data_IF_149535562904
#
_entry.id   IF_149535562904
#
_cell.length_a   1.000
_cell.length_b   1.000
_cell.length_c   1.000
_cell.angle_alpha   90.00
_cell.angle_beta   90.00
_cell.angle_gamma   90.00
#
_symmetry.space_group_name_H-M   'P 1'
#
loop_
_entity.id
_entity.type
_entity.pdbx_description
1 polymer ?
2 non-polymer ?
3 non-polymer ?
4 water ?
#
# COMPACT_ATOMS: atom_id res chain seq x y z
N UNK A 22 -20.30 10.35 7.97
CA UNK A 22 -18.99 10.93 8.27
C UNK A 22 -17.83 9.99 7.97
N UNK A 23 -16.71 10.52 7.50
CA UNK A 23 -15.52 9.71 7.25
C UNK A 23 -15.00 9.15 8.59
N UNK A 24 -14.90 7.83 8.72
CA UNK A 24 -14.26 7.23 9.89
C UNK A 24 -12.77 7.47 9.88
N UNK A 25 -12.21 7.61 11.07
CA UNK A 25 -10.78 7.79 11.23
C UNK A 25 -10.18 6.58 11.92
N UNK A 26 -9.13 6.01 11.36
CA UNK A 26 -8.43 4.91 12.11
C UNK A 26 -8.03 5.43 13.48
N UNK A 27 -8.24 4.67 14.55
CA UNK A 27 -7.81 5.16 15.84
C UNK A 27 -6.28 5.29 15.90
N UNK A 28 -5.82 6.32 16.58
CA UNK A 28 -4.38 6.53 16.74
C UNK A 28 -3.86 5.65 17.87
N UNK A 29 -2.82 4.88 17.58
CA UNK A 29 -2.20 4.03 18.60
C UNK A 29 -0.73 4.33 18.65
N UNK A 30 -0.22 4.59 19.85
CA UNK A 30 1.21 4.80 20.09
C UNK A 30 1.69 3.78 21.12
N UNK A 31 2.99 3.49 21.18
CA UNK A 31 3.48 2.51 22.16
C UNK A 31 3.08 2.93 23.58
N UNK A 32 2.72 1.92 24.38
CA UNK A 32 2.28 2.14 25.76
C UNK A 32 3.48 2.31 26.68
N UNK A 33 3.22 2.35 28.00
CA UNK A 33 4.28 2.57 28.97
C UNK A 33 5.35 1.51 28.94
N UNK A 34 5.03 0.33 28.42
CA UNK A 34 5.99 -0.75 28.25
C UNK A 34 6.58 -0.86 26.85
N UNK A 35 6.30 0.08 26.00
CA UNK A 35 6.80 0.06 24.64
C UNK A 35 6.04 -0.83 23.67
N UNK A 36 4.85 -1.26 24.08
CA UNK A 36 4.08 -2.27 23.30
C UNK A 36 2.96 -1.58 22.51
N UNK A 37 2.74 -2.09 21.30
CA UNK A 37 1.56 -1.84 20.47
C UNK A 37 0.85 -3.16 20.28
N UNK A 38 -0.39 -3.25 20.72
CA UNK A 38 -1.16 -4.49 20.63
C UNK A 38 -2.09 -4.49 19.41
N UNK A 39 -1.96 -5.55 18.59
CA UNK A 39 -2.72 -5.67 17.32
C UNK A 39 -3.36 -7.04 17.28
N UNK A 40 -4.68 -7.13 17.34
CA UNK A 40 -5.39 -8.38 17.38
C UNK A 40 -6.17 -8.55 16.07
N UNK A 41 -5.81 -9.56 15.30
CA UNK A 41 -6.49 -9.87 14.03
C UNK A 41 -7.72 -10.71 14.36
N UNK A 42 -8.87 -10.35 13.79
CA UNK A 42 -10.12 -10.95 14.18
C UNK A 42 -11.16 -10.87 13.08
N UNK A 43 -12.05 -11.83 13.05
CA UNK A 43 -13.22 -11.75 12.16
C UNK A 43 -14.33 -10.95 12.80
N UNK A 44 -15.28 -10.52 11.98
CA UNK A 44 -16.45 -9.83 12.51
C UNK A 44 -17.44 -9.58 11.37
N UNK A 45 -18.22 -8.50 11.54
CA UNK A 45 -19.11 -8.02 10.50
C UNK A 45 -18.96 -6.52 10.46
N UNK A 46 -19.17 -5.97 9.26
CA UNK A 46 -18.94 -4.53 9.04
C UNK A 46 -20.00 -3.94 8.12
N UNK A 47 -20.47 -2.73 8.49
CA UNK A 47 -21.37 -1.99 7.64
C UNK A 47 -20.60 -0.99 6.77
N UNK A 48 -20.66 -1.20 5.47
CA UNK A 48 -20.12 -0.30 4.52
C UNK A 48 -21.08 0.85 4.17
N UNK A 49 -22.37 0.59 4.35
CA UNK A 49 -23.39 1.58 4.07
C UNK A 49 -24.53 1.35 4.99
N UNK A 50 -25.27 2.39 5.27
CA UNK A 50 -26.41 2.34 6.17
C UNK A 50 -27.39 1.32 5.72
N UNK A 51 -27.75 0.47 6.66
CA UNK A 51 -28.75 -0.55 6.43
C UNK A 51 -28.22 -1.91 6.10
N UNK A 52 -26.93 -2.08 5.92
CA UNK A 52 -26.44 -3.37 5.54
C UNK A 52 -25.15 -3.67 6.30
N UNK A 53 -24.78 -4.96 6.23
CA UNK A 53 -23.56 -5.42 6.88
C UNK A 53 -23.08 -6.67 6.12
N UNK A 54 -21.76 -6.93 6.19
CA UNK A 54 -21.17 -8.08 5.52
C UNK A 54 -20.12 -8.71 6.43
N UNK A 55 -19.85 -9.99 6.17
CA UNK A 55 -18.73 -10.65 6.86
C UNK A 55 -17.43 -9.94 6.57
N UNK A 56 -16.55 -9.87 7.57
CA UNK A 56 -15.35 -9.08 7.47
C UNK A 56 -14.27 -9.63 8.39
N UNK A 57 -13.10 -8.98 8.37
CA UNK A 57 -12.05 -9.19 9.36
C UNK A 57 -11.23 -7.93 9.43
N UNK A 58 -10.63 -7.69 10.59
CA UNK A 58 -9.84 -6.50 10.81
C UNK A 58 -8.87 -6.65 11.91
N UNK A 59 -8.30 -5.51 12.32
CA UNK A 59 -7.29 -5.44 13.36
C UNK A 59 -7.84 -4.54 14.46
N UNK A 60 -7.96 -5.08 15.68
CA UNK A 60 -8.56 -4.33 16.78
C UNK A 60 -9.99 -3.86 16.43
N UNK A 61 -10.68 -4.66 15.66
CA UNK A 61 -12.02 -4.38 15.19
C UNK A 61 -12.30 -5.22 13.98
N UNK A 62 -13.51 -5.02 13.40
CA UNK A 62 -14.00 -5.91 12.38
C UNK A 62 -13.58 -5.61 10.97
N UNK A 63 -12.93 -4.44 10.75
CA UNK A 63 -12.54 -4.03 9.40
C UNK A 63 -11.44 -2.97 9.51
N UNK A 64 -10.44 -3.03 8.65
CA UNK A 64 -9.32 -2.08 8.72
C UNK A 64 -8.68 -2.17 10.09
N UNK A 65 -8.07 -1.10 10.57
CA UNK A 65 -7.18 -1.19 11.71
C UNK A 65 -6.76 0.17 12.15
N UNK A 66 -5.97 0.24 13.22
CA UNK A 66 -5.46 1.51 13.73
C UNK A 66 -4.41 2.14 12.81
N UNK A 67 -4.16 3.42 13.07
CA UNK A 67 -2.93 4.09 12.60
C UNK A 67 -1.95 4.09 13.77
N UNK A 68 -0.91 3.30 13.61
CA UNK A 68 0.17 3.18 14.59
C UNK A 68 1.21 4.25 14.28
N UNK A 69 1.49 5.15 15.25
CA UNK A 69 2.48 6.21 15.06
C UNK A 69 3.73 5.90 15.88
N UNK A 70 4.85 5.76 15.20
CA UNK A 70 6.13 5.41 15.77
C UNK A 70 7.13 6.51 15.53
N UNK A 71 7.97 6.76 16.53
CA UNK A 71 9.03 7.76 16.45
C UNK A 71 10.32 7.14 15.95
N UNK A 72 10.98 7.79 14.98
CA UNK A 72 12.27 7.35 14.57
C UNK A 72 13.16 7.29 15.82
N UNK A 73 13.96 6.23 15.88
CA UNK A 73 14.82 6.01 17.01
C UNK A 73 14.22 5.22 18.18
N UNK A 74 12.92 4.98 18.23
CA UNK A 74 12.41 4.23 19.37
C UNK A 74 12.38 2.71 19.10
N UNK A 75 12.33 1.95 20.16
CA UNK A 75 12.14 0.48 20.11
C UNK A 75 10.73 0.16 20.57
N UNK A 76 10.03 -0.65 19.78
CA UNK A 76 8.64 -1.00 20.00
C UNK A 76 8.45 -2.48 19.84
N UNK A 77 7.62 -3.06 20.72
CA UNK A 77 7.16 -4.42 20.56
C UNK A 77 5.84 -4.38 19.78
N UNK A 78 5.81 -4.98 18.60
CA UNK A 78 4.58 -5.09 17.80
C UNK A 78 3.95 -6.43 18.16
N UNK A 79 3.01 -6.38 19.12
CA UNK A 79 2.43 -7.57 19.71
C UNK A 79 1.21 -7.97 18.92
N UNK A 80 1.33 -8.98 18.05
CA UNK A 80 0.27 -9.40 17.14
C UNK A 80 -0.39 -10.65 17.69
N UNK A 81 -1.68 -10.63 17.89
CA UNK A 81 -2.45 -11.81 18.31
C UNK A 81 -3.36 -12.24 17.17
N UNK A 82 -3.33 -13.53 16.85
CA UNK A 82 -4.24 -14.09 15.86
C UNK A 82 -5.46 -14.62 16.52
N UNK A 83 -6.55 -13.83 16.52
CA UNK A 83 -7.78 -14.24 17.05
C UNK A 83 -8.71 -14.99 16.10
N UNK A 84 -8.19 -15.43 14.95
CA UNK A 84 -8.96 -16.19 13.97
C UNK A 84 -8.71 -17.69 14.10
N UNK A 85 -9.54 -18.44 13.38
CA UNK A 85 -9.47 -19.92 13.31
C UNK A 85 -8.57 -20.44 12.18
N UNK A 86 -7.79 -19.55 11.57
CA UNK A 86 -6.86 -19.90 10.53
C UNK A 86 -5.59 -19.05 10.70
N UNK A 87 -4.49 -19.53 10.12
CA UNK A 87 -3.24 -18.80 10.21
C UNK A 87 -3.30 -17.43 9.53
N UNK A 88 -2.48 -16.52 10.04
CA UNK A 88 -2.38 -15.20 9.39
C UNK A 88 -0.95 -14.68 9.62
N UNK A 89 -0.67 -13.51 9.02
CA UNK A 89 0.59 -12.83 9.21
C UNK A 89 0.34 -11.33 9.07
N UNK A 90 1.34 -10.54 9.45
CA UNK A 90 1.36 -9.12 9.03
C UNK A 90 2.74 -8.84 8.43
N UNK A 91 2.74 -8.28 7.22
CA UNK A 91 3.91 -7.70 6.59
C UNK A 91 3.94 -6.19 6.88
N UNK A 92 5.08 -5.74 7.39
CA UNK A 92 5.29 -4.33 7.76
C UNK A 92 5.75 -3.62 6.47
N UNK A 93 4.75 -3.24 5.68
CA UNK A 93 4.91 -2.72 4.30
C UNK A 93 5.38 -1.26 4.35
N UNK A 94 6.69 -1.10 4.18
CA UNK A 94 7.35 0.18 4.30
C UNK A 94 8.23 0.37 5.50
N UNK A 95 8.10 -0.53 6.49
CA UNK A 95 8.97 -0.46 7.66
C UNK A 95 10.31 -1.07 7.35
N UNK A 96 11.38 -0.49 7.91
CA UNK A 96 12.74 -1.04 7.66
C UNK A 96 13.09 -1.99 8.81
N UNK A 97 13.07 -3.28 8.49
CA UNK A 97 13.44 -4.34 9.45
C UNK A 97 14.19 -5.43 8.72
N UNK A 98 15.03 -6.17 9.45
CA UNK A 98 15.52 -7.42 8.90
C UNK A 98 14.39 -8.42 8.75
N UNK A 99 14.57 -9.39 7.85
CA UNK A 99 13.45 -10.28 7.52
C UNK A 99 12.96 -11.10 8.70
N UNK A 100 13.81 -11.35 9.68
CA UNK A 100 13.35 -12.13 10.86
C UNK A 100 12.30 -11.38 11.67
N UNK A 101 12.10 -10.07 11.46
CA UNK A 101 11.08 -9.29 12.18
C UNK A 101 9.84 -9.04 11.34
N UNK A 102 9.78 -9.60 10.12
CA UNK A 102 8.65 -9.37 9.22
C UNK A 102 7.84 -10.62 9.02
N UNK A 103 6.59 -10.47 8.62
CA UNK A 103 5.68 -11.60 8.47
C UNK A 103 5.49 -12.01 7.01
N UNK A 104 5.28 -13.30 6.82
CA UNK A 104 5.02 -13.86 5.51
C UNK A 104 4.82 -15.35 5.60
N UNK A 105 4.80 -16.03 4.45
CA UNK A 105 4.35 -17.46 4.44
C UNK A 105 5.34 -18.42 5.10
N UNK A 106 6.56 -17.98 5.38
CA UNK A 106 7.53 -18.83 6.11
C UNK A 106 7.41 -18.73 7.59
N UNK A 107 6.57 -17.82 8.09
CA UNK A 107 6.38 -17.65 9.55
C UNK A 107 4.96 -17.25 9.87
N UNK A 108 4.02 -18.08 9.48
CA UNK A 108 2.62 -17.85 9.73
C UNK A 108 2.33 -17.94 11.22
N UNK A 109 1.49 -17.04 11.70
CA UNK A 109 1.00 -17.08 13.08
C UNK A 109 -0.20 -18.03 13.14
N UNK A 110 -0.02 -19.14 13.85
CA UNK A 110 -1.07 -20.11 13.93
C UNK A 110 -2.33 -19.56 14.60
N UNK A 111 -3.44 -20.16 14.24
CA UNK A 111 -4.72 -19.80 14.84
C UNK A 111 -4.64 -19.74 16.34
N UNK A 112 -5.07 -18.63 16.92
CA UNK A 112 -5.09 -18.42 18.34
C UNK A 112 -3.75 -18.04 18.99
N UNK A 113 -2.66 -17.99 18.23
CA UNK A 113 -1.34 -17.72 18.78
C UNK A 113 -0.92 -16.23 18.62
N UNK A 114 0.24 -15.89 19.16
CA UNK A 114 0.76 -14.54 19.13
C UNK A 114 2.17 -14.51 18.55
N UNK A 115 2.57 -13.34 18.11
CA UNK A 115 3.90 -13.08 17.50
C UNK A 115 4.27 -11.67 17.93
N UNK A 116 5.42 -11.51 18.57
CA UNK A 116 5.74 -10.25 19.22
C UNK A 116 7.13 -9.73 18.86
N UNK A 117 7.39 -9.49 17.58
CA UNK A 117 8.69 -8.96 17.16
C UNK A 117 8.99 -7.59 17.81
N UNK A 118 10.24 -7.38 18.16
CA UNK A 118 10.71 -6.15 18.75
C UNK A 118 11.55 -5.39 17.73
N UNK A 119 11.10 -4.22 17.37
CA UNK A 119 11.71 -3.41 16.29
C UNK A 119 12.31 -2.15 16.82
N UNK A 120 13.48 -1.82 16.31
CA UNK A 120 14.16 -0.58 16.59
C UNK A 120 14.09 0.26 15.33
N UNK A 121 13.32 1.32 15.38
CA UNK A 121 13.02 2.13 14.17
C UNK A 121 14.18 3.06 13.82
N UNK A 122 14.63 2.96 12.55
CA UNK A 122 15.65 3.93 12.07
C UNK A 122 15.47 4.00 10.55
N UNK A 123 14.69 5.00 10.10
CA UNK A 123 14.37 5.13 8.69
C UNK A 123 13.80 6.51 8.43
N UNK A 124 13.68 6.94 7.16
CA UNK A 124 13.04 8.21 6.86
C UNK A 124 11.60 8.25 7.26
N UNK A 125 11.17 9.43 7.71
CA UNK A 125 9.76 9.68 8.02
C UNK A 125 8.90 9.32 6.82
N UNK A 126 7.81 8.60 7.07
CA UNK A 126 7.05 7.98 5.98
C UNK A 126 5.73 7.46 6.47
N UNK A 127 4.84 7.27 5.51
CA UNK A 127 3.48 6.71 5.67
C UNK A 127 3.48 5.30 5.10
N UNK A 128 3.44 4.35 6.03
CA UNK A 128 3.54 2.90 5.76
C UNK A 128 2.27 2.21 6.15
N UNK A 129 2.22 0.88 6.00
CA UNK A 129 1.01 0.15 6.35
C UNK A 129 1.35 -1.30 6.62
N UNK A 130 0.33 -2.10 6.94
CA UNK A 130 0.56 -3.51 7.21
C UNK A 130 -0.67 -4.31 6.92
N UNK A 131 -0.47 -5.58 6.55
CA UNK A 131 -1.55 -6.40 6.01
C UNK A 131 -1.02 -7.82 5.88
N UNK A 132 -1.89 -8.79 5.67
CA UNK A 132 -1.41 -10.20 5.56
C UNK A 132 -0.58 -10.39 4.32
N UNK A 133 0.32 -11.35 4.39
CA UNK A 133 1.13 -11.75 3.24
C UNK A 133 1.30 -13.26 3.38
N UNK A 134 0.61 -13.99 2.52
CA UNK A 134 0.45 -15.42 2.64
C UNK A 134 0.73 -16.09 1.30
N UNK A 135 0.82 -17.40 1.29
CA UNK A 135 0.93 -18.25 0.10
C UNK A 135 -0.46 -18.69 -0.32
N UNK A 136 -0.97 -18.10 -1.39
CA UNK A 136 -2.25 -18.47 -1.95
C UNK A 136 -3.51 -17.92 -1.32
N UNK A 137 -3.39 -17.27 -0.17
CA UNK A 137 -4.50 -16.81 0.67
C UNK A 137 -4.50 -15.31 0.98
N UNK A 138 -3.60 -14.59 0.32
CA UNK A 138 -3.49 -13.17 0.63
C UNK A 138 -4.71 -12.38 0.21
N UNK A 139 -5.21 -12.66 -0.96
CA UNK A 139 -6.32 -11.87 -1.51
C UNK A 139 -7.56 -11.93 -0.65
N UNK A 140 -7.89 -13.12 -0.17
CA UNK A 140 -9.07 -13.27 0.66
C UNK A 140 -8.93 -12.55 1.98
N UNK A 141 -7.81 -12.77 2.67
CA UNK A 141 -7.66 -12.13 4.01
C UNK A 141 -7.59 -10.62 3.88
N UNK A 142 -6.89 -10.13 2.87
CA UNK A 142 -6.88 -8.66 2.63
C UNK A 142 -8.28 -8.14 2.33
N UNK A 143 -8.99 -8.79 1.42
CA UNK A 143 -10.30 -8.27 1.03
C UNK A 143 -11.28 -8.28 2.18
N UNK A 144 -11.22 -9.31 3.04
CA UNK A 144 -12.06 -9.32 4.23
C UNK A 144 -11.93 -8.05 5.01
N UNK A 145 -10.71 -7.49 5.04
CA UNK A 145 -10.51 -6.18 5.62
C UNK A 145 -9.28 -6.03 6.51
N UNK A 146 -8.37 -7.02 6.56
CA UNK A 146 -7.28 -6.93 7.50
C UNK A 146 -6.17 -6.02 6.99
N UNK A 147 -6.02 -4.88 7.64
CA UNK A 147 -4.96 -3.92 7.34
C UNK A 147 -4.92 -2.89 8.43
N UNK A 148 -3.75 -2.26 8.58
CA UNK A 148 -3.64 -1.06 9.41
C UNK A 148 -2.57 -0.14 8.79
N UNK A 149 -2.42 1.02 9.42
CA UNK A 149 -1.54 2.07 8.94
C UNK A 149 -0.41 2.28 9.92
N UNK A 150 0.75 2.74 9.43
CA UNK A 150 1.93 2.89 10.28
C UNK A 150 2.76 4.07 9.87
N UNK A 151 2.69 5.16 10.62
CA UNK A 151 3.49 6.34 10.36
C UNK A 151 4.77 6.30 11.16
N UNK A 152 5.90 6.53 10.50
CA UNK A 152 7.16 6.83 11.17
C UNK A 152 7.35 8.34 11.11
N UNK A 153 7.51 8.97 12.24
CA UNK A 153 7.75 10.42 12.36
C UNK A 153 9.09 10.69 12.99
N UNK A 154 9.68 11.80 12.59
CA UNK A 154 10.90 12.29 13.22
C UNK A 154 10.67 13.58 13.97
N UNK A 155 9.40 13.97 14.14
CA UNK A 155 9.03 15.12 14.92
C UNK A 155 9.26 16.46 14.24
N UNK A 156 9.68 16.47 12.99
CA UNK A 156 10.09 17.73 12.31
C UNK A 156 9.04 18.26 11.29
N UNK A 157 7.80 17.71 11.32
CA UNK A 157 6.82 18.16 10.33
C UNK A 157 6.47 19.63 10.44
N UNK A 158 6.43 20.14 11.66
CA UNK A 158 6.15 21.60 11.83
C UNK A 158 7.22 22.43 11.16
N UNK A 159 8.48 22.04 11.32
CA UNK A 159 9.58 22.76 10.67
C UNK A 159 9.49 22.65 9.14
N UNK A 160 8.95 21.55 8.65
CA UNK A 160 8.73 21.38 7.21
C UNK A 160 7.57 22.23 6.67
N UNK A 161 6.74 22.75 7.56
CA UNK A 161 5.55 23.44 7.12
C UNK A 161 4.39 22.56 6.77
N UNK A 162 4.31 21.37 7.35
CA UNK A 162 3.28 20.41 6.99
C UNK A 162 2.19 20.39 8.05
N UNK A 163 0.93 20.25 7.63
CA UNK A 163 -0.17 19.98 8.59
C UNK A 163 0.12 18.67 9.33
N UNK A 164 -0.21 18.63 10.61
CA UNK A 164 0.10 17.47 11.43
C UNK A 164 -0.88 17.23 12.57
N UNK A 165 -2.07 17.83 12.51
CA UNK A 165 -3.06 17.61 13.58
C UNK A 165 -3.97 16.44 13.16
N UNK A 166 -3.71 15.28 13.69
CA UNK A 166 -4.35 14.05 13.26
C UNK A 166 -5.83 14.13 13.34
N UNK A 167 -6.49 13.79 12.23
CA UNK A 167 -7.91 13.84 12.12
C UNK A 167 -8.56 15.19 11.90
N UNK A 168 -7.73 16.23 11.88
CA UNK A 168 -8.20 17.61 11.67
C UNK A 168 -7.68 18.11 10.32
N UNK A 169 -6.38 18.28 10.22
CA UNK A 169 -5.77 18.68 8.97
C UNK A 169 -4.73 17.67 8.45
N UNK A 170 -4.70 16.48 9.05
CA UNK A 170 -3.81 15.37 8.63
C UNK A 170 -4.70 14.13 8.69
N UNK A 171 -5.16 13.68 7.52
CA UNK A 171 -6.22 12.72 7.42
C UNK A 171 -5.81 11.57 6.51
N UNK A 172 -5.87 10.31 7.01
CA UNK A 172 -5.58 9.15 6.16
C UNK A 172 -6.82 8.75 5.37
N UNK A 173 -6.56 8.37 4.09
CA UNK A 173 -7.63 7.91 3.20
C UNK A 173 -7.20 6.56 2.62
N UNK A 174 -7.91 5.51 2.99
CA UNK A 174 -7.65 4.17 2.46
C UNK A 174 -8.73 3.89 1.41
N UNK A 175 -8.27 3.85 0.16
CA UNK A 175 -9.17 3.68 -0.99
C UNK A 175 -9.30 2.19 -1.32
N UNK A 176 -10.53 1.69 -1.40
CA UNK A 176 -10.76 0.28 -1.71
C UNK A 176 -12.02 0.16 -2.57
N UNK A 177 -12.31 -1.05 -3.02
CA UNK A 177 -13.53 -1.36 -3.72
C UNK A 177 -14.14 -2.66 -3.25
N UNK A 178 -15.42 -2.83 -3.50
CA UNK A 178 -16.19 -3.96 -3.01
C UNK A 178 -17.17 -4.44 -4.09
N UNK A 179 -17.18 -5.76 -4.30
CA UNK A 179 -18.25 -6.42 -5.04
C UNK A 179 -19.47 -6.62 -4.15
N UNK A 180 -19.24 -6.90 -2.87
CA UNK A 180 -20.29 -7.27 -1.93
C UNK A 180 -20.22 -6.40 -0.69
N UNK A 181 -21.36 -5.76 -0.37
CA UNK A 181 -21.49 -5.00 0.86
C UNK A 181 -22.55 -5.56 1.81
N UNK A 182 -23.26 -6.63 1.43
CA UNK A 182 -24.24 -7.30 2.29
C UNK A 182 -24.10 -8.77 2.11
N UNK A 183 -23.98 -9.49 3.21
CA UNK A 183 -23.92 -10.94 3.18
C UNK A 183 -22.59 -11.49 3.58
N UNK A 184 -22.51 -12.82 3.51
CA UNK A 184 -21.35 -13.53 3.93
C UNK A 184 -20.39 -13.99 2.85
N UNK A 185 -20.85 -13.99 1.62
CA UNK A 185 -19.99 -14.44 0.48
C UNK A 185 -19.41 -13.20 -0.14
N UNK A 186 -18.29 -12.71 0.42
CA UNK A 186 -17.77 -11.39 0.07
C UNK A 186 -16.62 -11.46 -0.96
N UNK A 187 -15.85 -12.54 -0.97
CA UNK A 187 -14.70 -12.70 -1.87
C UNK A 187 -14.77 -14.03 -2.55
N UNK A 188 -15.36 -14.03 -3.75
CA UNK A 188 -15.63 -15.24 -4.50
C UNK A 188 -15.11 -15.07 -5.93
N UNK A 189 -13.80 -15.07 -6.11
CA UNK A 189 -13.26 -14.75 -7.44
C UNK A 189 -13.53 -15.90 -8.43
N UNK A 190 -13.82 -15.50 -9.66
CA UNK A 190 -13.94 -16.44 -10.76
C UNK A 190 -12.66 -16.38 -11.59
N UNK A 191 -12.64 -17.19 -12.68
CA UNK A 191 -11.39 -17.33 -13.43
C UNK A 191 -10.97 -16.00 -14.05
N UNK A 192 -11.91 -15.18 -14.48
CA UNK A 192 -11.57 -13.86 -14.97
C UNK A 192 -10.98 -12.97 -13.90
N UNK A 193 -11.49 -13.08 -12.68
CA UNK A 193 -10.90 -12.33 -11.52
C UNK A 193 -9.49 -12.77 -11.25
N UNK A 194 -9.24 -14.08 -11.35
CA UNK A 194 -7.86 -14.54 -11.08
C UNK A 194 -6.93 -14.03 -12.19
N UNK A 195 -7.42 -14.02 -13.46
CA UNK A 195 -6.58 -13.59 -14.58
C UNK A 195 -6.36 -12.08 -14.58
N UNK A 196 -7.37 -11.30 -14.24
CA UNK A 196 -7.33 -9.82 -14.45
C UNK A 196 -7.29 -9.02 -13.17
N UNK A 197 -7.48 -9.68 -12.04
CA UNK A 197 -7.63 -9.00 -10.75
C UNK A 197 -9.09 -8.84 -10.39
N UNK A 198 -9.36 -8.89 -9.09
CA UNK A 198 -10.70 -8.79 -8.54
C UNK A 198 -11.03 -7.34 -8.30
N UNK A 199 -12.10 -6.86 -8.96
CA UNK A 199 -12.61 -5.47 -8.78
C UNK A 199 -14.11 -5.52 -8.48
N UNK A 200 -14.61 -4.49 -7.82
CA UNK A 200 -16.05 -4.33 -7.60
C UNK A 200 -16.50 -2.92 -7.85
N UNK A 201 -17.80 -2.76 -8.00
CA UNK A 201 -18.37 -1.44 -8.38
C UNK A 201 -18.65 -0.52 -7.23
N UNK A 202 -18.59 -1.01 -5.99
CA UNK A 202 -18.85 -0.12 -4.83
C UNK A 202 -17.51 0.40 -4.33
N UNK A 203 -17.26 1.69 -4.46
CA UNK A 203 -16.00 2.27 -3.95
C UNK A 203 -16.16 2.68 -2.52
N UNK A 204 -15.12 2.49 -1.74
CA UNK A 204 -15.15 2.84 -0.31
C UNK A 204 -13.90 3.62 0.08
N UNK A 205 -14.06 4.47 1.10
CA UNK A 205 -12.95 5.18 1.73
C UNK A 205 -13.06 4.95 3.22
N UNK A 206 -11.95 4.46 3.81
CA UNK A 206 -11.94 4.12 5.23
C UNK A 206 -13.13 3.27 5.62
N UNK A 207 -13.47 2.31 4.74
CA UNK A 207 -14.49 1.35 5.04
C UNK A 207 -15.92 1.71 4.78
N UNK A 208 -16.25 2.84 4.22
CA UNK A 208 -17.63 3.36 4.00
C UNK A 208 -17.77 3.86 2.56
N UNK A 209 -18.99 3.59 2.05
CA UNK A 209 -19.39 4.12 0.73
C UNK A 209 -19.71 5.62 0.90
N UNK A 210 -19.06 6.40 0.06
CA UNK A 210 -19.35 7.83 -0.09
C UNK A 210 -19.39 8.61 1.22
N UNK A 211 -18.30 8.59 2.00
CA UNK A 211 -18.28 9.38 3.22
C UNK A 211 -18.08 10.87 2.93
N UNK A 212 -18.29 11.67 3.99
CA UNK A 212 -18.06 13.10 3.92
C UNK A 212 -17.10 13.49 5.05
N UNK A 213 -16.05 14.23 4.70
CA UNK A 213 -15.09 14.77 5.64
C UNK A 213 -15.29 16.26 5.80
N UNK A 214 -15.26 16.74 7.03
CA UNK A 214 -15.22 18.18 7.31
C UNK A 214 -13.80 18.61 7.51
N UNK A 215 -13.40 19.73 6.87
CA UNK A 215 -12.01 20.18 6.93
C UNK A 215 -11.97 21.66 7.24
N UNK A 216 -10.89 22.15 7.84
CA UNK A 216 -10.69 23.59 7.99
C UNK A 216 -10.45 24.27 6.65
N UNK A 217 -10.68 25.59 6.61
CA UNK A 217 -10.38 26.40 5.46
C UNK A 217 -8.90 26.75 5.47
N UNK A 218 -8.07 25.74 5.19
CA UNK A 218 -6.63 25.85 5.28
C UNK A 218 -6.02 24.73 4.42
N UNK A 219 -4.72 24.59 4.56
CA UNK A 219 -3.99 23.48 3.86
C UNK A 219 -4.16 22.21 4.69
N UNK A 220 -4.61 21.14 4.00
CA UNK A 220 -4.88 19.85 4.61
C UNK A 220 -4.00 18.82 3.96
N UNK A 221 -3.43 17.94 4.80
CA UNK A 221 -2.62 16.79 4.36
C UNK A 221 -3.50 15.56 4.30
N UNK A 222 -3.51 14.92 3.13
CA UNK A 222 -4.24 13.65 2.95
C UNK A 222 -3.17 12.59 2.70
N UNK A 223 -3.20 11.54 3.53
CA UNK A 223 -2.26 10.44 3.44
C UNK A 223 -3.03 9.30 2.78
N UNK A 224 -2.77 9.08 1.46
CA UNK A 224 -3.62 8.23 0.63
C UNK A 224 -2.90 6.89 0.39
N UNK A 225 -3.63 5.82 0.72
CA UNK A 225 -3.20 4.44 0.46
C UNK A 225 -4.23 3.78 -0.47
N UNK A 226 -3.75 3.07 -1.52
CA UNK A 226 -4.62 2.15 -2.24
C UNK A 226 -4.53 0.77 -1.58
N UNK A 227 -5.61 0.41 -0.88
CA UNK A 227 -5.68 -0.86 -0.21
C UNK A 227 -6.55 -1.92 -0.93
N UNK A 228 -6.85 -1.69 -2.19
CA UNK A 228 -7.71 -2.60 -2.95
C UNK A 228 -6.93 -3.86 -3.39
N UNK A 229 -7.70 -4.91 -3.77
CA UNK A 229 -7.07 -6.10 -4.32
C UNK A 229 -6.33 -5.85 -5.61
N UNK A 230 -6.93 -4.98 -6.44
CA UNK A 230 -6.48 -4.90 -7.86
C UNK A 230 -6.70 -3.55 -8.50
N UNK A 231 -7.80 -2.87 -8.18
CA UNK A 231 -8.18 -1.63 -8.83
C UNK A 231 -7.08 -0.59 -8.67
N UNK A 232 -6.77 0.14 -9.75
CA UNK A 232 -5.96 1.35 -9.70
C UNK A 232 -6.90 2.54 -9.58
N UNK A 233 -6.53 3.51 -8.73
CA UNK A 233 -7.27 4.74 -8.62
C UNK A 233 -6.54 5.83 -9.35
N UNK A 234 -7.31 6.78 -9.94
CA UNK A 234 -6.72 7.88 -10.70
C UNK A 234 -7.53 9.10 -10.21
N UNK A 235 -7.05 9.76 -9.16
CA UNK A 235 -7.90 10.62 -8.37
C UNK A 235 -7.72 12.09 -8.68
N UNK A 236 -8.82 12.81 -8.70
CA UNK A 236 -8.81 14.28 -8.80
C UNK A 236 -9.84 14.81 -7.83
N UNK A 237 -9.80 16.15 -7.63
CA UNK A 237 -10.93 16.84 -7.05
C UNK A 237 -11.85 17.37 -8.16
N UNK A 238 -13.12 17.46 -7.86
CA UNK A 238 -14.15 17.77 -8.85
C UNK A 238 -13.96 19.18 -9.45
N UNK A 239 -13.29 20.09 -8.78
CA UNK A 239 -12.96 21.39 -9.33
C UNK A 239 -11.52 21.47 -9.78
N UNK A 240 -10.84 20.34 -9.92
CA UNK A 240 -9.50 20.30 -10.46
C UNK A 240 -8.45 21.01 -9.68
N UNK A 241 -8.70 21.31 -8.40
CA UNK A 241 -7.66 21.99 -7.63
C UNK A 241 -6.46 21.08 -7.47
N UNK A 242 -5.28 21.68 -7.36
CA UNK A 242 -4.07 20.86 -7.35
C UNK A 242 -3.93 20.02 -6.09
N UNK A 243 -3.36 18.85 -6.28
CA UNK A 243 -2.90 17.97 -5.22
C UNK A 243 -1.40 18.13 -5.14
N UNK A 244 -0.89 18.76 -4.08
CA UNK A 244 0.54 18.98 -3.98
C UNK A 244 1.18 17.72 -3.36
N UNK A 245 1.87 16.95 -4.19
CA UNK A 245 2.43 15.68 -3.68
C UNK A 245 3.72 15.98 -2.95
N UNK A 246 3.77 15.64 -1.66
CA UNK A 246 4.93 15.87 -0.84
C UNK A 246 5.69 14.59 -0.48
N UNK A 247 5.10 13.43 -0.67
CA UNK A 247 5.79 12.17 -0.29
C UNK A 247 5.11 11.03 -1.01
N UNK A 248 5.92 9.96 -1.18
CA UNK A 248 5.37 8.64 -1.54
C UNK A 248 5.86 7.60 -0.51
N UNK A 249 5.90 6.34 -0.90
CA UNK A 249 6.06 5.21 0.04
C UNK A 249 7.20 5.43 1.02
N UNK A 250 8.35 5.86 0.51
CA UNK A 250 9.57 5.97 1.26
C UNK A 250 9.88 7.33 1.80
N UNK A 251 8.93 8.25 1.71
CA UNK A 251 9.07 9.55 2.35
C UNK A 251 9.08 10.73 1.39
N UNK A 252 9.58 11.83 1.91
CA UNK A 252 9.41 13.14 1.26
C UNK A 252 10.20 13.22 -0.01
N UNK A 253 9.68 14.07 -0.90
CA UNK A 253 10.43 14.51 -2.11
C UNK A 253 10.91 15.92 -1.89
N UNK A 254 12.11 16.17 -2.41
CA UNK A 254 12.72 17.46 -2.20
C UNK A 254 11.97 18.64 -2.78
N UNK A 255 11.36 18.40 -3.96
CA UNK A 255 10.61 19.45 -4.69
C UNK A 255 9.18 19.00 -4.91
N UNK A 256 8.30 19.21 -3.90
CA UNK A 256 6.89 18.82 -4.03
C UNK A 256 6.30 19.28 -5.37
N UNK A 257 5.42 18.46 -5.93
CA UNK A 257 4.89 18.67 -7.25
C UNK A 257 3.38 18.72 -7.22
N UNK A 258 2.73 19.80 -7.78
CA UNK A 258 1.29 19.77 -7.94
C UNK A 258 0.88 18.91 -9.09
N UNK A 259 -0.11 18.09 -8.88
CA UNK A 259 -0.72 17.32 -9.94
C UNK A 259 -2.22 17.56 -9.95
N UNK A 260 -2.81 17.49 -11.15
CA UNK A 260 -4.27 17.61 -11.23
C UNK A 260 -5.00 16.30 -11.08
N UNK A 261 -4.30 15.18 -11.34
CA UNK A 261 -4.91 13.85 -11.17
C UNK A 261 -3.74 12.94 -10.79
N UNK A 262 -3.96 12.06 -9.83
CA UNK A 262 -2.90 11.23 -9.23
C UNK A 262 -3.25 9.74 -9.32
N UNK A 263 -2.36 8.97 -9.98
CA UNK A 263 -2.56 7.51 -10.04
C UNK A 263 -1.98 6.84 -8.80
N UNK A 264 -2.71 5.94 -8.19
CA UNK A 264 -2.27 5.17 -7.03
C UNK A 264 -2.66 3.74 -7.27
N UNK A 265 -1.66 2.84 -7.33
CA UNK A 265 -1.90 1.41 -7.51
C UNK A 265 -1.85 0.69 -6.16
N UNK A 266 -2.34 -0.54 -6.10
CA UNK A 266 -2.39 -1.25 -4.81
C UNK A 266 -1.03 -1.30 -4.13
N UNK A 267 -1.03 -0.89 -2.85
CA UNK A 267 0.19 -0.87 -2.07
C UNK A 267 0.95 0.41 -2.04
N UNK A 268 0.71 1.31 -3.00
CA UNK A 268 1.34 2.61 -3.02
C UNK A 268 0.68 3.55 -2.04
N UNK A 269 1.53 4.49 -1.60
CA UNK A 269 1.06 5.60 -0.75
C UNK A 269 1.53 6.90 -1.35
N UNK A 270 0.68 7.94 -1.25
CA UNK A 270 1.11 9.31 -1.55
C UNK A 270 0.51 10.22 -0.46
N UNK A 271 1.35 11.15 0.01
CA UNK A 271 0.86 12.23 0.90
C UNK A 271 0.74 13.50 0.05
N UNK A 272 -0.45 14.11 0.10
CA UNK A 272 -0.72 15.29 -0.71
C UNK A 272 -1.26 16.39 0.17
N UNK A 273 -0.99 17.63 -0.24
CA UNK A 273 -1.60 18.80 0.41
C UNK A 273 -2.62 19.39 -0.54
N UNK A 274 -3.78 19.74 0.02
CA UNK A 274 -4.87 20.34 -0.71
C UNK A 274 -5.27 21.61 0.04
N UNK A 275 -5.43 22.71 -0.71
CA UNK A 275 -5.82 24.00 -0.12
C UNK A 275 -7.32 24.12 -0.11
N UNK A 276 -7.91 24.15 1.09
CA UNK A 276 -9.36 24.32 1.28
C UNK A 276 -9.73 25.76 1.68
N UNK A 277 -8.78 26.67 1.54
CA UNK A 277 -8.98 28.00 2.09
C UNK A 277 -10.04 28.80 1.43
N UNK A 278 -10.41 28.44 0.20
CA UNK A 278 -11.45 29.24 -0.44
C UNK A 278 -12.85 28.84 0.11
N UNK A 279 -12.92 27.78 0.96
CA UNK A 279 -14.19 27.40 1.56
C UNK A 279 -15.20 26.61 0.75
N UNK A 280 -14.93 26.30 -0.51
CA UNK A 280 -15.88 25.56 -1.36
C UNK A 280 -15.80 24.03 -1.17
N UNK A 281 -16.99 23.34 -1.05
CA UNK A 281 -17.06 21.88 -1.02
C UNK A 281 -16.59 21.29 -2.32
N UNK A 282 -16.02 20.07 -2.25
CA UNK A 282 -15.49 19.46 -3.44
C UNK A 282 -15.47 17.97 -3.26
N UNK A 283 -15.63 17.25 -4.37
CA UNK A 283 -15.66 15.78 -4.34
C UNK A 283 -14.34 15.20 -4.83
N UNK A 284 -13.92 14.11 -4.18
CA UNK A 284 -12.81 13.28 -4.69
C UNK A 284 -13.39 12.26 -5.62
N UNK A 285 -12.83 12.21 -6.84
CA UNK A 285 -13.28 11.37 -7.92
C UNK A 285 -12.17 10.48 -8.41
N UNK A 286 -12.50 9.34 -9.02
CA UNK A 286 -11.50 8.52 -9.72
C UNK A 286 -12.01 8.11 -11.10
N UNK A 287 -11.11 8.01 -12.06
CA UNK A 287 -11.51 7.30 -13.28
C UNK A 287 -11.93 5.88 -12.88
N UNK A 288 -12.96 5.33 -13.54
CA UNK A 288 -13.50 4.03 -13.21
C UNK A 288 -12.72 2.88 -13.78
N UNK A 289 -11.75 3.17 -14.65
CA UNK A 289 -10.92 2.09 -15.25
C UNK A 289 -9.57 2.72 -15.59
N UNK A 290 -8.71 1.95 -16.28
CA UNK A 290 -7.37 2.38 -16.61
C UNK A 290 -7.28 3.02 -18.02
N UNK A 291 -8.45 3.29 -18.62
CA UNK A 291 -8.54 3.87 -19.94
C UNK A 291 -9.34 5.18 -19.93
N UNK A 292 -9.36 5.91 -18.81
CA UNK A 292 -10.00 7.23 -18.79
C UNK A 292 -11.50 7.16 -18.76
N UNK A 293 -12.05 6.06 -18.30
CA UNK A 293 -13.50 5.92 -18.16
C UNK A 293 -14.09 6.93 -17.18
N UNK A 294 -15.42 7.07 -17.23
CA UNK A 294 -16.14 8.11 -16.50
C UNK A 294 -15.66 8.11 -15.06
N UNK A 295 -15.54 9.32 -14.52
CA UNK A 295 -15.24 9.47 -13.09
C UNK A 295 -16.35 8.92 -12.22
N UNK A 296 -15.92 8.27 -11.14
CA UNK A 296 -16.76 7.74 -10.09
C UNK A 296 -16.49 8.52 -8.79
N UNK A 297 -17.53 8.70 -8.00
CA UNK A 297 -17.44 9.41 -6.73
C UNK A 297 -16.72 8.52 -5.67
N UNK A 298 -15.74 9.11 -4.99
CA UNK A 298 -15.14 8.50 -3.81
C UNK A 298 -15.69 9.05 -2.50
N UNK A 299 -15.62 10.40 -2.33
CA UNK A 299 -16.00 11.03 -1.09
C UNK A 299 -16.15 12.52 -1.30
N UNK A 300 -16.72 13.19 -0.32
CA UNK A 300 -16.90 14.64 -0.36
C UNK A 300 -16.15 15.31 0.77
N UNK A 301 -15.59 16.48 0.50
CA UNK A 301 -14.99 17.36 1.51
C UNK A 301 -15.88 18.60 1.62
N UNK A 302 -16.23 18.96 2.84
CA UNK A 302 -16.97 20.17 3.16
C UNK A 302 -16.14 21.00 4.15
N UNK A 303 -16.07 22.29 3.92
CA UNK A 303 -15.31 23.17 4.79
C UNK A 303 -16.12 23.60 5.98
N UNK A 304 -15.52 23.48 7.18
CA UNK A 304 -16.20 23.90 8.40
C UNK A 304 -15.55 25.17 8.85
N UNK A 305 -16.38 26.22 8.81
CA UNK A 305 -16.00 27.54 9.15
C UNK A 305 -15.65 27.74 10.62
N UNK A 306 -16.05 26.82 11.50
CA UNK A 306 -15.77 26.94 12.95
C UNK A 306 -14.33 26.56 13.30
N UNK A 307 -13.62 25.90 12.40
CA UNK A 307 -12.29 25.51 12.67
C UNK A 307 -11.26 26.55 12.20
N UNK A 308 -10.26 26.83 13.03
CA UNK A 308 -9.13 27.71 12.62
C UNK A 308 -7.99 26.83 12.19
N UNK A 309 -7.70 26.72 10.91
CA UNK A 309 -6.66 25.78 10.40
C UNK A 309 -5.27 26.36 10.60
N UNK A 310 -4.32 25.52 10.98
CA UNK A 310 -2.99 25.96 11.34
C UNK A 310 -2.05 26.35 10.20
N UNK A 311 -2.15 25.67 9.06
CA UNK A 311 -1.20 25.84 7.95
C UNK A 311 -1.88 26.56 6.79
N UNK A 312 -1.36 27.71 6.39
CA UNK A 312 -1.98 28.52 5.33
C UNK A 312 -1.10 28.62 4.07
N UNK A 313 0.20 28.42 4.20
CA UNK A 313 1.12 28.52 3.10
C UNK A 313 1.57 27.12 2.67
N UNK A 314 1.91 26.95 1.40
CA UNK A 314 2.41 25.67 0.85
C UNK A 314 3.88 25.63 1.00
N UNK A 315 4.43 24.48 1.38
CA UNK A 315 5.85 24.29 1.28
C UNK A 315 6.32 24.04 -0.18
N UNK A 316 7.45 24.66 -0.51
CA UNK A 316 8.08 24.44 -1.82
C UNK A 316 9.23 23.49 -1.81
N UNK A 317 9.89 23.34 -0.67
CA UNK A 317 11.07 22.48 -0.60
C UNK A 317 11.03 21.65 0.70
N UNK A 318 11.38 20.37 0.57
CA UNK A 318 11.47 19.47 1.70
C UNK A 318 12.82 18.75 1.67
N UNK A 319 13.08 17.94 2.70
CA UNK A 319 14.30 17.14 2.81
C UNK A 319 14.09 15.78 2.15
N UNK A 320 14.29 15.68 0.90
CA UNK A 320 14.18 14.44 0.17
C UNK A 320 15.53 14.05 -0.38
N UNK A 321 15.62 12.88 -1.03
CA UNK A 321 16.82 12.41 -1.62
C UNK A 321 17.23 13.27 -2.83
N UNK A 322 18.51 13.16 -3.17
CA UNK A 322 19.05 13.70 -4.42
C UNK A 322 18.75 12.77 -5.60
N UNK A 323 19.14 13.15 -6.82
CA UNK A 323 18.87 12.36 -8.02
C UNK A 323 19.54 11.01 -7.84
N UNK A 324 18.94 9.96 -8.36
CA UNK A 324 19.55 8.62 -8.27
C UNK A 324 20.84 8.54 -9.09
N UNK A 325 21.76 7.72 -8.59
CA UNK A 325 23.01 7.52 -9.29
C UNK A 325 23.18 6.09 -9.87
N UNK A 326 22.87 5.90 -11.16
CA UNK A 326 22.92 4.57 -11.78
C UNK A 326 24.29 3.95 -11.76
N UNK A 327 25.33 4.77 -11.58
CA UNK A 327 26.70 4.25 -11.57
C UNK A 327 27.00 3.38 -10.36
N UNK A 328 26.10 3.44 -9.35
CA UNK A 328 26.26 2.63 -8.16
C UNK A 328 25.92 1.15 -8.39
N UNK A 329 25.18 0.86 -9.49
CA UNK A 329 24.73 -0.52 -9.76
C UNK A 329 25.85 -1.51 -10.00
N UNK A 330 25.74 -2.70 -9.36
CA UNK A 330 26.67 -3.76 -9.54
C UNK A 330 26.10 -4.93 -10.29
N UNK A 331 24.86 -4.89 -10.73
CA UNK A 331 24.23 -5.95 -11.46
C UNK A 331 22.99 -5.43 -12.07
N UNK A 332 22.67 -5.90 -13.26
CA UNK A 332 21.42 -5.62 -13.92
C UNK A 332 20.60 -6.88 -13.97
N UNK A 333 19.35 -6.80 -13.59
CA UNK A 333 18.39 -7.88 -13.68
C UNK A 333 17.23 -7.48 -14.53
N UNK A 334 16.42 -8.44 -14.91
CA UNK A 334 15.20 -8.24 -15.64
C UNK A 334 14.12 -9.17 -15.15
N UNK A 335 12.88 -8.66 -15.03
CA UNK A 335 11.74 -9.44 -14.72
C UNK A 335 10.59 -9.09 -15.59
N UNK A 336 9.82 -10.07 -16.00
CA UNK A 336 8.63 -9.96 -16.84
C UNK A 336 7.42 -10.48 -16.05
N UNK A 337 6.37 -9.66 -15.95
CA UNK A 337 5.12 -10.07 -15.34
C UNK A 337 4.36 -10.96 -16.32
N UNK A 338 4.56 -12.26 -16.14
CA UNK A 338 4.07 -13.23 -17.09
C UNK A 338 2.71 -13.75 -16.64
N UNK A 339 1.66 -13.28 -17.31
CA UNK A 339 0.30 -13.66 -17.02
C UNK A 339 -0.04 -15.06 -17.57
N UNK A 340 0.83 -15.65 -18.41
CA UNK A 340 0.62 -16.98 -18.99
C UNK A 340 -0.78 -17.11 -19.58
N UNK A 341 -1.18 -16.08 -20.34
CA UNK A 341 -2.54 -16.03 -20.80
C UNK A 341 -2.90 -17.17 -21.69
N UNK A 342 -2.04 -17.57 -22.61
CA UNK A 342 -2.39 -18.66 -23.51
C UNK A 342 -2.67 -19.93 -22.72
N UNK A 343 -1.90 -20.18 -21.65
CA UNK A 343 -2.12 -21.41 -20.90
C UNK A 343 -3.36 -21.29 -20.01
N UNK A 344 -3.54 -20.14 -19.34
CA UNK A 344 -4.71 -19.93 -18.49
C UNK A 344 -6.02 -19.80 -19.29
N UNK A 345 -6.03 -19.24 -20.51
CA UNK A 345 -7.29 -19.16 -21.31
C UNK A 345 -7.70 -20.52 -21.76
N UNK A 346 -6.71 -21.37 -22.01
CA UNK A 346 -7.00 -22.75 -22.36
C UNK A 346 -7.73 -23.44 -21.21
N UNK A 347 -7.32 -23.15 -19.99
CA UNK A 347 -7.97 -23.68 -18.81
C UNK A 347 -9.39 -23.21 -18.73
N UNK A 348 -9.61 -21.92 -18.97
CA UNK A 348 -10.95 -21.33 -18.87
C UNK A 348 -11.92 -22.02 -19.85
N UNK A 349 -11.43 -22.29 -21.07
CA UNK A 349 -12.24 -22.83 -22.14
C UNK A 349 -12.17 -24.35 -22.09
N UNK A 392 -13.72 -19.51 -6.90
CA UNK A 392 -12.53 -20.37 -7.03
C UNK A 392 -11.50 -20.05 -5.94
N UNK A 393 -10.60 -21.02 -5.71
CA UNK A 393 -9.46 -20.80 -4.79
C UNK A 393 -8.24 -20.81 -5.64
N UNK A 394 -7.40 -19.80 -5.49
CA UNK A 394 -6.20 -19.64 -6.31
C UNK A 394 -5.38 -20.94 -6.36
N UNK A 395 -5.09 -21.52 -5.20
CA UNK A 395 -4.17 -22.67 -5.17
C UNK A 395 -4.67 -23.87 -5.90
N UNK A 396 -5.98 -24.08 -5.96
CA UNK A 396 -6.56 -25.27 -6.60
C UNK A 396 -7.18 -24.96 -7.97
N UNK A 397 -7.09 -23.73 -8.43
CA UNK A 397 -7.73 -23.33 -9.69
C UNK A 397 -7.06 -23.87 -10.93
N UNK A 398 -5.77 -24.16 -10.84
CA UNK A 398 -4.98 -24.41 -12.06
C UNK A 398 -4.38 -23.22 -12.73
N UNK A 399 -4.79 -22.01 -12.34
CA UNK A 399 -4.23 -20.82 -12.93
C UNK A 399 -2.83 -20.63 -12.37
N UNK A 400 -1.88 -20.26 -13.21
CA UNK A 400 -0.52 -19.99 -12.79
C UNK A 400 0.01 -18.77 -13.50
N UNK A 401 0.82 -17.98 -12.81
CA UNK A 401 1.53 -16.83 -13.37
C UNK A 401 2.93 -16.84 -12.78
N UNK A 402 3.77 -15.94 -13.23
CA UNK A 402 5.16 -15.87 -12.78
C UNK A 402 5.68 -14.46 -12.88
N UNK A 403 6.62 -14.12 -12.01
CA UNK A 403 7.45 -12.94 -12.12
C UNK A 403 8.93 -13.25 -12.41
N UNK A 404 9.40 -14.40 -11.88
CA UNK A 404 10.79 -14.83 -12.06
C UNK A 404 10.93 -16.08 -12.90
N UNK A 405 10.19 -16.13 -14.00
CA UNK A 405 10.38 -17.26 -14.97
C UNK A 405 9.42 -18.39 -14.73
N UNK A 406 9.49 -18.96 -13.55
CA UNK A 406 8.55 -19.99 -13.09
C UNK A 406 7.69 -19.42 -11.95
N UNK A 407 6.46 -19.95 -11.79
CA UNK A 407 5.64 -19.55 -10.66
C UNK A 407 6.34 -19.67 -9.31
N UNK A 408 5.94 -18.81 -8.38
CA UNK A 408 6.40 -18.87 -7.01
C UNK A 408 6.48 -20.30 -6.46
N UNK A 409 7.60 -20.57 -5.84
CA UNK A 409 7.81 -21.86 -5.15
C UNK A 409 8.42 -21.52 -3.78
N UNK A 410 7.72 -21.91 -2.73
CA UNK A 410 8.20 -21.66 -1.36
C UNK A 410 9.61 -22.08 -1.07
N UNK A 411 10.07 -23.14 -1.74
CA UNK A 411 11.38 -23.69 -1.48
C UNK A 411 12.47 -23.18 -2.40
N UNK A 412 12.17 -22.25 -3.30
CA UNK A 412 13.11 -21.78 -4.30
C UNK A 412 13.51 -20.33 -4.03
N UNK A 413 14.80 -20.08 -4.02
CA UNK A 413 15.34 -18.74 -3.93
C UNK A 413 15.63 -18.26 -5.35
N UNK A 414 14.99 -17.18 -5.76
CA UNK A 414 15.13 -16.65 -7.13
C UNK A 414 16.30 -15.71 -7.31
N UNK A 415 16.66 -14.99 -6.25
CA UNK A 415 17.66 -13.93 -6.30
C UNK A 415 18.54 -14.02 -5.10
N UNK A 416 19.84 -13.92 -5.32
CA UNK A 416 20.82 -13.69 -4.29
C UNK A 416 21.44 -12.31 -4.49
N UNK A 417 21.13 -11.39 -3.59
CA UNK A 417 21.59 -9.97 -3.71
C UNK A 417 22.65 -9.69 -2.68
N UNK A 418 23.74 -9.04 -3.05
CA UNK A 418 24.73 -8.70 -2.02
C UNK A 418 24.17 -7.70 -1.02
N UNK A 419 24.37 -7.93 0.27
CA UNK A 419 23.83 -7.04 1.27
C UNK A 419 24.41 -5.65 1.14
N UNK A 420 23.53 -4.64 1.11
CA UNK A 420 23.92 -3.25 0.98
C UNK A 420 24.22 -2.81 -0.42
N UNK A 421 24.11 -3.70 -1.41
CA UNK A 421 24.42 -3.39 -2.77
C UNK A 421 23.30 -2.72 -3.51
N UNK A 422 23.61 -2.18 -4.67
CA UNK A 422 22.66 -1.55 -5.58
C UNK A 422 22.58 -2.39 -6.85
N UNK A 423 21.39 -2.52 -7.41
CA UNK A 423 21.16 -3.20 -8.68
C UNK A 423 20.16 -2.39 -9.51
N UNK A 424 20.22 -2.51 -10.82
CA UNK A 424 19.17 -1.97 -11.71
C UNK A 424 18.33 -3.10 -12.19
N UNK A 425 17.02 -2.99 -12.03
CA UNK A 425 16.08 -3.98 -12.51
C UNK A 425 15.24 -3.40 -13.64
N UNK A 426 15.21 -4.09 -14.77
CA UNK A 426 14.28 -3.90 -15.88
C UNK A 426 13.00 -4.63 -15.56
N UNK A 427 11.87 -3.98 -15.62
CA UNK A 427 10.55 -4.58 -15.39
C UNK A 427 9.66 -4.39 -16.59
N UNK A 428 9.02 -5.45 -17.06
CA UNK A 428 8.20 -5.39 -18.28
C UNK A 428 6.84 -6.00 -18.06
N UNK A 429 5.83 -5.38 -18.66
CA UNK A 429 4.48 -5.95 -18.72
C UNK A 429 4.05 -6.09 -20.19
N UNK A 430 2.96 -6.81 -20.38
CA UNK A 430 2.38 -7.03 -21.71
C UNK A 430 0.88 -6.70 -21.74
N UNK A 431 0.03 -7.57 -21.23
CA UNK A 431 -1.42 -7.40 -21.43
C UNK A 431 -2.05 -6.32 -20.59
N UNK A 432 -1.56 -6.11 -19.39
CA UNK A 432 -2.11 -5.11 -18.43
C UNK A 432 -0.99 -4.56 -17.58
N UNK A 433 -1.21 -3.44 -16.89
CA UNK A 433 -0.22 -2.94 -15.95
C UNK A 433 -0.19 -3.79 -14.67
N UNK A 434 0.96 -3.77 -13.99
CA UNK A 434 1.10 -4.53 -12.73
C UNK A 434 1.81 -3.69 -11.71
N UNK A 435 1.32 -3.64 -10.46
CA UNK A 435 2.07 -2.96 -9.37
C UNK A 435 3.15 -3.88 -8.80
N UNK A 436 4.39 -3.48 -8.96
CA UNK A 436 5.54 -4.17 -8.39
C UNK A 436 5.72 -3.76 -6.93
N UNK A 437 5.94 -4.74 -6.04
CA UNK A 437 6.35 -4.44 -4.67
C UNK A 437 7.49 -5.36 -4.28
N UNK A 438 8.52 -4.75 -3.66
CA UNK A 438 9.63 -5.51 -3.07
C UNK A 438 9.61 -5.32 -1.56
N UNK A 439 9.71 -6.43 -0.84
CA UNK A 439 9.88 -6.44 0.60
C UNK A 439 11.37 -6.29 0.95
N UNK A 440 11.67 -5.52 2.00
CA UNK A 440 13.04 -5.53 2.50
C UNK A 440 14.08 -4.78 1.72
N UNK A 441 13.64 -3.94 0.77
CA UNK A 441 14.50 -3.14 -0.04
C UNK A 441 13.72 -1.88 -0.47
N UNK A 442 14.43 -0.91 -0.98
CA UNK A 442 13.84 0.33 -1.44
C UNK A 442 14.38 0.61 -2.84
N UNK A 443 13.65 1.42 -3.63
CA UNK A 443 14.14 1.73 -4.95
C UNK A 443 13.81 3.15 -5.38
N UNK A 444 14.56 3.57 -6.38
CA UNK A 444 14.32 4.81 -7.11
C UNK A 444 13.91 4.47 -8.52
N UNK A 445 12.83 5.04 -9.04
CA UNK A 445 12.44 4.82 -10.42
C UNK A 445 13.41 5.67 -11.29
N UNK A 446 14.08 4.99 -12.22
CA UNK A 446 14.95 5.64 -13.22
C UNK A 446 14.25 6.04 -14.45
N UNK A 447 13.34 5.26 -14.94
CA UNK A 447 12.64 5.52 -16.19
C UNK A 447 11.31 4.77 -16.23
N UNK A 448 10.35 5.33 -16.92
CA UNK A 448 9.05 4.73 -17.20
C UNK A 448 8.86 4.90 -18.71
N UNK A 449 8.83 3.80 -19.45
CA UNK A 449 8.67 3.86 -20.90
C UNK A 449 9.68 4.81 -21.54
N UNK A 450 10.90 4.79 -21.01
CA UNK A 450 11.97 5.57 -21.62
C UNK A 450 12.11 6.97 -21.14
N UNK A 451 11.23 7.42 -20.24
CA UNK A 451 11.22 8.77 -19.74
C UNK A 451 11.51 8.82 -18.22
N UNK A 452 12.30 9.78 -17.77
CA UNK A 452 12.48 9.99 -16.33
C UNK A 452 11.09 10.15 -15.67
N UNK A 453 10.91 9.67 -14.43
CA UNK A 453 9.62 9.80 -13.78
C UNK A 453 9.32 11.22 -13.44
N UNK A 454 8.04 11.56 -13.29
CA UNK A 454 7.66 12.90 -12.75
C UNK A 454 8.19 13.00 -11.33
N UNK A 455 8.32 14.23 -10.84
CA UNK A 455 8.86 14.47 -9.52
C UNK A 455 8.13 13.70 -8.41
N UNK A 456 6.80 13.64 -8.49
CA UNK A 456 6.04 12.97 -7.44
C UNK A 456 6.35 11.46 -7.32
N UNK A 457 6.89 10.86 -8.40
CA UNK A 457 7.21 9.45 -8.40
C UNK A 457 8.71 9.20 -8.33
N UNK A 458 9.49 10.21 -7.98
CA UNK A 458 10.96 10.15 -8.11
C UNK A 458 11.70 9.86 -6.82
N UNK A 459 11.00 9.89 -5.68
CA UNK A 459 11.66 9.69 -4.39
C UNK A 459 11.88 8.20 -4.07
N UNK A 460 12.09 7.93 -2.79
CA UNK A 460 12.18 6.51 -2.39
C UNK A 460 10.85 5.83 -2.46
N UNK A 461 10.79 4.66 -3.08
CA UNK A 461 9.54 3.92 -3.21
C UNK A 461 9.78 2.44 -2.90
N UNK A 462 8.67 1.76 -2.58
CA UNK A 462 8.68 0.31 -2.44
C UNK A 462 7.63 -0.36 -3.30
N UNK A 463 6.71 0.37 -3.94
CA UNK A 463 5.66 -0.18 -4.75
C UNK A 463 5.54 0.78 -5.96
N UNK A 464 5.41 0.24 -7.18
CA UNK A 464 5.31 1.09 -8.38
C UNK A 464 4.48 0.44 -9.43
N UNK A 465 3.65 1.20 -10.12
CA UNK A 465 2.85 0.66 -11.21
C UNK A 465 3.70 0.60 -12.48
N UNK A 466 3.84 -0.61 -13.02
CA UNK A 466 4.60 -0.89 -14.26
C UNK A 466 3.60 -1.03 -15.35
N UNK A 467 3.81 -0.27 -16.46
CA UNK A 467 2.87 -0.27 -17.58
C UNK A 467 3.69 -0.13 -18.85
N UNK A 468 4.17 -1.26 -19.35
CA UNK A 468 5.05 -1.34 -20.51
C UNK A 468 6.43 -1.72 -20.00
N UNK A 469 7.27 -0.73 -19.77
CA UNK A 469 8.61 -0.87 -19.34
C UNK A 469 8.94 0.11 -18.22
N UNK A 470 9.72 -0.33 -17.23
CA UNK A 470 10.33 0.52 -16.24
C UNK A 470 11.72 0.08 -15.92
N UNK A 471 12.53 1.00 -15.46
CA UNK A 471 13.83 0.68 -14.88
C UNK A 471 13.91 1.26 -13.48
N UNK A 472 14.34 0.44 -12.53
CA UNK A 472 14.42 0.87 -11.12
C UNK A 472 15.80 0.59 -10.58
N UNK A 473 16.24 1.42 -9.64
CA UNK A 473 17.53 1.33 -8.95
C UNK A 473 17.22 0.85 -7.54
N UNK A 474 17.56 -0.39 -7.22
CA UNK A 474 17.20 -1.04 -5.93
C UNK A 474 18.40 -1.04 -4.99
N UNK A 475 18.14 -0.71 -3.73
CA UNK A 475 19.11 -0.74 -2.67
C UNK A 475 18.73 -1.84 -1.67
N UNK A 476 19.61 -2.83 -1.50
CA UNK A 476 19.32 -4.02 -0.68
C UNK A 476 19.86 -3.80 0.72
N UNK A 477 19.23 -2.89 1.46
CA UNK A 477 19.81 -2.44 2.73
C UNK A 477 19.43 -3.26 3.95
N UNK A 478 18.54 -4.25 3.81
CA UNK A 478 18.11 -5.07 4.95
C UNK A 478 18.44 -6.56 4.71
N UNK A 479 18.77 -7.23 5.81
CA UNK A 479 19.21 -8.62 5.72
C UNK A 479 18.07 -9.60 5.64
N UNK A 480 18.19 -10.54 4.69
CA UNK A 480 17.26 -11.66 4.55
C UNK A 480 18.08 -12.91 4.68
N UNK A 481 17.77 -13.65 5.74
CA UNK A 481 18.36 -14.97 5.99
C UNK A 481 17.53 -16.06 5.24
N UNK A 482 18.14 -17.24 5.08
CA UNK A 482 17.54 -18.26 4.22
C UNK A 482 16.20 -18.85 4.79
N UNK A 483 16.07 -18.88 6.11
CA UNK A 483 14.84 -19.30 6.74
C UNK A 483 13.71 -18.33 6.57
N UNK A 484 14.05 -17.07 6.25
CA UNK A 484 13.07 -15.96 6.20
C UNK A 484 13.42 -15.10 4.98
N UNK A 485 13.24 -15.61 3.76
CA UNK A 485 13.54 -14.78 2.59
C UNK A 485 12.64 -13.57 2.49
N UNK A 486 13.15 -12.51 1.85
CA UNK A 486 12.27 -11.41 1.41
C UNK A 486 11.64 -11.79 0.09
N UNK A 487 10.64 -11.07 -0.33
CA UNK A 487 9.87 -11.40 -1.50
C UNK A 487 9.73 -10.19 -2.39
N UNK A 488 9.44 -10.45 -3.66
CA UNK A 488 9.01 -9.43 -4.61
C UNK A 488 7.91 -10.00 -5.43
N UNK A 489 6.94 -9.16 -5.84
CA UNK A 489 5.73 -9.70 -6.42
C UNK A 489 4.90 -8.60 -7.05
N UNK A 490 3.87 -9.06 -7.77
CA UNK A 490 2.77 -8.19 -8.18
C UNK A 490 1.87 -8.00 -6.97
N UNK A 491 1.38 -6.75 -6.80
CA UNK A 491 0.45 -6.40 -5.75
C UNK A 491 -1.04 -6.44 -6.16
N UNK A 492 -1.34 -6.98 -7.38
CA UNK A 492 -2.67 -7.47 -7.65
C UNK A 492 -2.76 -8.81 -6.93
N UNK A 493 -3.59 -8.85 -5.90
CA UNK A 493 -3.48 -9.96 -4.95
C UNK A 493 -3.82 -11.29 -5.58
N UNK A 494 -4.74 -11.31 -6.55
CA UNK A 494 -5.02 -12.53 -7.30
C UNK A 494 -3.78 -13.05 -8.03
N UNK A 495 -3.00 -12.14 -8.60
CA UNK A 495 -1.80 -12.51 -9.38
C UNK A 495 -0.77 -13.10 -8.42
N UNK A 496 -0.53 -12.43 -7.30
CA UNK A 496 0.40 -12.97 -6.30
C UNK A 496 -0.05 -14.40 -5.86
N UNK A 497 -1.35 -14.57 -5.60
CA UNK A 497 -1.86 -15.85 -5.10
C UNK A 497 -1.72 -16.98 -6.14
N UNK A 498 -1.71 -16.68 -7.43
CA UNK A 498 -1.51 -17.70 -8.45
C UNK A 498 -0.08 -17.78 -8.92
N UNK A 499 0.87 -17.14 -8.24
CA UNK A 499 2.27 -17.37 -8.49
C UNK A 499 3.16 -16.25 -8.94
N UNK A 500 2.60 -15.03 -9.11
CA UNK A 500 3.40 -13.91 -9.59
C UNK A 500 4.18 -13.27 -8.43
N UNK A 501 5.13 -14.09 -7.94
CA UNK A 501 5.90 -13.79 -6.75
C UNK A 501 7.18 -14.58 -6.78
N UNK A 502 8.20 -14.04 -6.13
CA UNK A 502 9.55 -14.62 -6.08
C UNK A 502 10.20 -14.20 -4.78
N UNK A 503 11.34 -14.83 -4.47
CA UNK A 503 12.01 -14.68 -3.19
C UNK A 503 13.48 -14.35 -3.33
N UNK A 504 14.02 -13.58 -2.41
CA UNK A 504 15.44 -13.26 -2.38
C UNK A 504 16.03 -13.42 -1.01
N UNK A 505 17.32 -13.69 -0.98
CA UNK A 505 18.14 -13.63 0.20
C UNK A 505 19.28 -12.64 -0.04
N UNK A 506 19.87 -12.16 1.04
CA UNK A 506 21.11 -11.34 0.94
C UNK A 506 22.30 -12.21 1.20
N UNK A 507 23.41 -11.90 0.51
CA UNK A 507 24.67 -12.61 0.62
C UNK A 507 25.78 -11.60 0.85
X LIG B 1 -0.17 -8.53 -11.69
X LIG C 1 8.90 -10.84 4.58
X LIG C 1 8.92 -9.54 3.98
X LIG C 1 8.05 -11.86 3.95
X LIG C 1 6.74 -11.35 3.68
X LIG D 1 4.62 5.07 -10.13
X LIG D 1 4.13 3.94 -9.42
X LIG D 1 5.09 4.64 -11.50
X LIG D 1 4.01 4.21 -12.34
#
# INVERSE_FOLDING_TARGET
>A
QDAHQKMGHGAATPSTAPTGRPLPLPPLVEPDASGVVKLKVQTGRHSFEEGSEAASAGINGAYLGPLVRLKNGETVTLSVENGMDEGTTLHWHGLFVPSILDGGPHNVIAAGEAWKPEVKIQQPASFNWFHPHLHGNTARQAHLGIAGLMVVTDGKDAERGLPEDYGVDDIPLVLQDRRVIEGDKVYEPDIMDLMHGFRGGNLIVNGIVSPEARVPASIVRLRILNGANARNFHVRLSDNRPLLVVASDGGFIGNPEPVERLTISPGERYEVLVDFSKGEATDLLTYGDDSGGDDLHLMRFVVDAALQGKVTKRPDRLDGPDAPDEKLSVKRRSFFFDERMAENMKLMMAKLSADPHAGHNMGNMDMGSMQSGAMDHDMHGARSSADAGPALEALTSGVEMAIAGKPFDMDRIDVEAKLGSWEIWDLTTKEMPHPFHIHGASFRILSLNGKAPPAHQSGWKDTALIDGKAEILVHFDREAVKSHPFMFHCHVLEHEDVGMMAQFVTV
>B hetero
1 CU CU
>C hetero
1 EDO C1 O1 C2 O2
>D hetero
1 EDO C1 O1 C2 O2
#
